data_IF_617906088211
#
_entry.id   IF_617906088211
#
_cell.length_a   1.000
_cell.length_b   1.000
_cell.length_c   1.000
_cell.angle_alpha   90.00
_cell.angle_beta   90.00
_cell.angle_gamma   90.00
#
_symmetry.space_group_name_H-M   'P 1'
#
loop_
_entity.id
_entity.type
_entity.pdbx_description
1 polymer ?
#
# COMPACT_ATOMS: atom_id res chain seq x y z
N UNK A 1 38.14 -40.22 -55.20
CA UNK A 1 37.32 -40.16 -55.98
C UNK A 1 36.48 -39.10 -55.09
N UNK A 2 37.13 -37.68 -55.30
CA UNK A 2 36.53 -36.65 -56.36
C UNK A 2 34.74 -36.17 -55.95
N UNK A 3 34.65 -34.94 -56.40
CA UNK A 3 35.36 -33.57 -55.84
C UNK A 3 34.72 -32.65 -55.09
N UNK A 4 35.44 -31.02 -54.86
CA UNK A 4 36.24 -30.36 -55.20
C UNK A 4 35.36 -29.11 -56.11
N UNK A 5 36.33 -28.02 -56.82
CA UNK A 5 35.87 -26.82 -57.16
C UNK A 5 34.97 -25.86 -56.49
N UNK A 6 34.63 -24.61 -56.29
CA UNK A 6 35.94 -23.66 -56.85
C UNK A 6 35.77 -21.89 -55.53
N UNK A 7 36.62 -21.70 -55.19
CA UNK A 7 37.69 -20.56 -55.44
C UNK A 7 37.83 -19.31 -56.24
N UNK A 8 37.58 -18.36 -55.40
CA UNK A 8 38.31 -16.65 -55.18
C UNK A 8 37.79 -16.04 -56.40
N UNK A 9 37.65 -14.58 -56.22
CA UNK A 9 38.10 -13.64 -56.36
C UNK A 9 37.32 -12.32 -57.63
N UNK A 10 37.57 -11.65 -57.53
CA UNK A 10 36.72 -10.39 -58.78
C UNK A 10 35.75 -9.57 -58.07
N UNK A 11 35.54 -8.04 -58.00
CA UNK A 11 36.41 -6.86 -58.49
C UNK A 11 35.85 -5.79 -58.08
N UNK A 12 36.77 -4.27 -57.46
CA UNK A 12 36.24 -3.62 -57.19
C UNK A 12 36.21 -2.44 -58.40
N UNK A 13 35.26 -2.12 -59.02
CA UNK A 13 35.03 -0.76 -59.85
C UNK A 13 34.87 0.59 -59.29
N UNK A 14 35.84 1.95 -59.17
CA UNK A 14 35.13 2.85 -58.98
C UNK A 14 34.82 3.67 -60.09
N UNK A 15 33.62 4.46 -59.84
CA UNK A 15 33.03 5.96 -60.70
C UNK A 15 32.45 6.40 -59.74
N UNK A 16 33.17 7.83 -60.19
CA UNK A 16 32.36 8.78 -59.13
C UNK A 16 31.99 9.84 -60.64
N UNK A 17 30.03 10.17 -60.70
CA UNK A 17 30.01 11.16 -61.56
C UNK A 17 28.38 11.75 -60.12
N UNK A 18 28.73 13.83 -60.46
CA UNK A 18 27.59 13.84 -59.62
C UNK A 18 26.05 13.85 -60.92
N UNK A 19 25.39 14.43 -60.28
CA UNK A 19 24.49 15.49 -60.21
C UNK A 19 22.93 14.86 -60.05
N UNK A 20 22.24 16.29 -59.39
CA UNK A 20 20.54 17.11 -59.16
C UNK A 20 19.69 16.09 -59.09
N UNK A 21 19.16 16.05 -57.45
CA UNK A 21 17.60 16.71 -57.66
C UNK A 21 16.90 15.48 -58.56
N UNK A 22 16.13 14.56 -56.94
CA UNK A 22 14.15 14.68 -57.47
C UNK A 22 14.31 14.34 -56.08
N UNK A 23 13.22 15.20 -55.15
CA UNK A 23 12.50 14.84 -53.83
C UNK A 23 11.90 13.46 -53.36
N UNK A 24 11.98 12.84 -52.32
CA UNK A 24 11.01 12.32 -51.86
C UNK A 24 11.46 12.33 -49.96
N UNK A 25 10.31 12.99 -49.60
CA UNK A 25 10.72 13.41 -48.18
C UNK A 25 10.57 12.17 -47.60
N UNK A 26 11.26 11.32 -47.32
CA UNK A 26 11.35 10.43 -46.06
C UNK A 26 10.39 10.80 -44.45
N UNK A 27 9.27 10.60 -44.54
CA UNK A 27 8.80 11.04 -43.21
C UNK A 27 9.56 10.62 -41.61
N UNK A 28 9.94 11.97 -41.64
CA UNK A 28 10.57 11.99 -39.97
C UNK A 28 9.37 11.08 -39.28
N UNK A 29 9.86 10.18 -38.59
CA UNK A 29 9.49 9.14 -37.77
C UNK A 29 8.43 10.19 -36.76
N UNK A 30 7.20 10.39 -36.18
CA UNK A 30 6.51 10.74 -35.53
C UNK A 30 6.35 11.01 -34.16
N UNK A 31 7.51 11.63 -32.86
CA UNK A 31 8.02 11.31 -31.98
C UNK A 31 6.51 12.30 -31.17
N UNK A 32 5.84 11.43 -30.29
CA UNK A 32 4.66 11.46 -29.68
C UNK A 32 4.66 12.60 -29.24
N UNK A 33 3.71 13.62 -28.99
CA UNK A 33 2.67 14.55 -28.24
C UNK A 33 3.38 14.74 -27.09
N UNK A 34 2.68 13.25 -27.17
CA UNK A 34 2.67 12.92 -25.32
C UNK A 34 4.05 12.77 -24.47
N UNK A 35 4.99 11.88 -25.10
CA UNK A 35 6.77 11.86 -24.68
C UNK A 35 7.02 14.05 -24.60
N UNK A 36 6.54 14.45 -25.56
CA UNK A 36 7.42 16.43 -25.26
C UNK A 36 6.25 16.67 -24.29
N UNK A 37 5.26 16.35 -23.65
CA UNK A 37 4.47 17.14 -23.04
C UNK A 37 5.71 16.89 -21.22
N UNK A 38 5.36 15.37 -21.08
CA UNK A 38 5.99 14.56 -20.15
C UNK A 38 8.21 15.19 -19.89
N UNK A 39 8.26 15.42 -21.51
CA UNK A 39 9.26 16.31 -20.80
C UNK A 39 9.54 17.93 -20.34
N UNK A 40 8.28 18.38 -20.74
CA UNK A 40 7.78 19.70 -20.24
C UNK A 40 7.19 19.77 -18.94
N UNK A 41 7.45 18.77 -17.96
CA UNK A 41 6.92 19.06 -16.50
C UNK A 41 5.80 18.44 -16.60
N UNK A 42 4.55 18.68 -17.76
CA UNK A 42 3.46 18.94 -17.53
C UNK A 42 2.71 17.22 -17.81
N UNK A 43 2.29 16.90 -17.22
CA UNK A 43 1.37 15.56 -17.43
C UNK A 43 0.23 15.68 -18.59
N UNK A 44 0.37 15.52 -19.89
CA UNK A 44 0.09 14.97 -21.12
C UNK A 44 -1.60 14.60 -20.75
N UNK A 45 -2.68 14.88 -20.90
CA UNK A 45 -3.62 13.82 -21.01
C UNK A 45 -3.24 13.13 -21.86
N UNK A 46 -3.19 11.78 -22.10
CA UNK A 46 -2.79 11.33 -22.85
C UNK A 46 -4.10 10.76 -23.81
N UNK A 47 -5.52 10.48 -23.50
CA UNK A 47 -6.53 10.40 -24.26
C UNK A 47 -7.76 11.23 -23.72
N UNK A 48 -9.67 10.74 -24.13
CA UNK A 48 -10.11 12.37 -23.51
C UNK A 48 -9.92 11.58 -22.02
N UNK A 49 -10.22 12.11 -20.66
CA UNK A 49 -10.24 12.25 -19.22
C UNK A 49 -9.09 10.80 -18.73
N UNK A 50 -7.94 10.34 -19.50
CA UNK A 50 -6.90 9.94 -19.30
C UNK A 50 -5.72 10.26 -18.86
N UNK A 51 -5.06 10.72 -17.97
CA UNK A 51 -4.01 11.04 -17.52
C UNK A 51 -2.38 10.21 -16.99
N UNK A 52 -1.59 10.79 -17.28
CA UNK A 52 -0.15 9.62 -17.60
C UNK A 52 0.61 10.62 -16.01
N UNK A 53 0.74 10.31 -14.99
CA UNK A 53 2.00 11.08 -13.85
C UNK A 53 2.81 10.17 -13.58
N UNK A 54 4.26 10.21 -14.21
CA UNK A 54 5.23 9.31 -13.89
C UNK A 54 5.65 9.59 -12.76
N UNK A 55 6.78 8.67 -12.19
CA UNK A 55 7.77 8.80 -10.85
C UNK A 55 9.02 9.58 -11.58
N UNK A 56 9.03 10.94 -11.10
CA UNK A 56 10.12 11.40 -11.46
C UNK A 56 10.42 12.56 -10.26
N UNK A 57 11.62 13.06 -10.62
CA UNK A 57 12.06 13.91 -9.12
C UNK A 57 11.57 15.39 -9.18
N UNK A 58 10.38 15.32 -10.29
CA UNK A 58 9.70 17.13 -10.23
C UNK A 58 7.99 16.50 -9.54
N UNK A 59 7.84 15.31 -9.85
CA UNK A 59 6.64 14.66 -9.30
C UNK A 59 6.62 13.97 -8.14
N UNK A 60 7.34 13.67 -7.49
CA UNK A 60 7.27 12.94 -6.12
C UNK A 60 8.11 13.55 -5.19
N UNK A 61 6.95 13.80 -3.93
CA UNK A 61 8.03 14.11 -2.63
C UNK A 61 8.43 12.93 -1.78
N UNK A 62 9.51 13.00 -1.09
CA UNK A 62 9.71 11.97 -0.47
C UNK A 62 9.48 12.76 1.37
N UNK A 63 8.49 12.02 2.01
CA UNK A 63 8.41 11.75 3.47
C UNK A 63 8.01 13.16 3.96
N UNK A 64 6.96 13.91 2.74
CA UNK A 64 6.42 15.11 3.58
C UNK A 64 5.07 15.13 2.92
N UNK A 65 3.98 15.27 3.64
CA UNK A 65 2.62 15.70 2.64
C UNK A 65 2.29 17.78 2.81
N UNK A 66 2.30 18.26 1.85
CA UNK A 66 2.26 19.91 1.81
C UNK A 66 1.72 20.35 1.58
N UNK A 67 0.92 20.88 1.58
CA UNK A 67 -0.48 21.87 1.37
C UNK A 67 -0.04 23.01 0.60
N UNK A 68 1.42 23.39 0.58
CA UNK A 68 2.30 24.51 -0.44
C UNK A 68 2.57 23.71 -1.83
N UNK A 69 2.34 22.87 -1.68
CA UNK A 69 2.82 21.95 -3.02
C UNK A 69 2.11 21.96 -4.13
N UNK A 70 2.71 22.33 -5.56
CA UNK A 70 2.49 22.87 -6.69
C UNK A 70 1.98 21.78 -7.28
N UNK A 71 0.60 21.52 -7.81
CA UNK A 71 -0.06 20.14 -8.27
C UNK A 71 0.75 20.17 -9.78
N UNK A 72 0.93 18.78 -9.71
CA UNK A 72 1.73 17.80 -10.68
C UNK A 72 0.74 17.19 -11.81
N UNK A 73 -0.08 17.29 -11.59
CA UNK A 73 -1.43 17.14 -12.58
C UNK A 73 -2.64 17.88 -11.78
N UNK A 74 -3.26 18.19 -12.61
CA UNK A 74 -5.00 18.61 -12.85
C UNK A 74 -5.59 18.13 -13.45
N UNK A 75 -6.78 17.25 -12.38
CA UNK A 75 -7.71 16.53 -13.24
C UNK A 75 -9.42 17.02 -12.89
N UNK A 76 -9.83 16.18 -13.84
CA UNK A 76 -12.00 16.74 -13.86
C UNK A 76 -12.32 15.42 -12.63
N UNK A 77 -13.40 15.44 -12.11
CA UNK A 77 -14.47 14.54 -11.33
C UNK A 77 -14.78 14.01 -12.80
N UNK A 78 -14.88 12.46 -12.51
CA UNK A 78 -14.78 11.20 -12.94
C UNK A 78 -13.83 10.69 -14.25
N UNK A 79 -12.81 11.22 -14.12
CA UNK A 79 -11.07 11.60 -14.76
C UNK A 79 -10.34 10.24 -13.92
N UNK A 80 -9.54 9.68 -15.22
CA UNK A 80 -8.63 8.69 -14.63
C UNK A 80 -7.29 9.08 -14.24
N UNK A 81 -6.33 8.75 -14.03
CA UNK A 81 -5.06 8.91 -13.74
C UNK A 81 -4.07 7.96 -13.47
N UNK A 82 -2.94 7.65 -14.24
CA UNK A 82 -2.11 6.66 -14.10
C UNK A 82 -0.87 6.96 -13.29
N UNK A 83 -0.54 6.82 -12.10
CA UNK A 83 0.64 7.52 -11.55
C UNK A 83 1.42 6.05 -11.69
N UNK A 84 2.74 6.26 -11.33
CA UNK A 84 3.88 5.76 -11.16
C UNK A 84 4.15 5.89 -9.79
N UNK A 85 4.87 5.06 -9.26
CA UNK A 85 5.36 5.37 -7.51
C UNK A 85 7.38 4.97 -7.60
N UNK A 86 7.70 5.34 -6.80
CA UNK A 86 9.38 5.58 -6.47
C UNK A 86 9.42 4.04 -4.91
N UNK A 87 10.56 3.49 -4.83
CA UNK A 87 11.01 2.75 -3.80
C UNK A 87 10.62 3.72 -2.77
N UNK A 88 11.05 3.58 -1.52
CA UNK A 88 11.13 4.58 -0.33
C UNK A 88 12.77 5.23 -0.88
N UNK A 89 12.49 6.28 -0.15
CA UNK A 89 13.96 7.27 -0.14
C UNK A 89 14.08 8.32 -1.61
N UNK A 90 12.94 8.40 -2.27
CA UNK A 90 13.42 8.23 -3.59
C UNK A 90 14.29 7.09 -4.58
N UNK A 91 13.30 6.13 -4.43
CA UNK A 91 14.74 4.90 -4.87
C UNK A 91 15.88 4.92 -4.63
N UNK A 92 16.34 5.29 -3.16
CA UNK A 92 17.53 5.27 -2.97
C UNK A 92 17.73 3.73 -2.36
N UNK A 93 16.48 2.89 -1.61
CA UNK A 93 15.75 1.63 -1.39
C UNK A 93 15.69 0.66 -2.13
N UNK A 94 16.73 0.42 -2.82
CA UNK A 94 16.63 -0.68 -3.97
C UNK A 94 17.32 -2.38 -3.45
N UNK A 95 17.12 -3.58 -3.99
CA UNK A 95 17.76 -4.53 -4.26
C UNK A 95 19.37 -4.64 -3.99
N UNK A 96 19.99 -5.44 -3.10
CA UNK A 96 21.36 -4.60 -2.78
C UNK A 96 21.87 -3.84 -1.50
N UNK A 97 20.86 -2.50 -1.63
CA UNK A 97 21.19 -1.76 -0.49
C UNK A 97 21.07 -2.19 0.67
N UNK A 98 22.39 -1.84 1.65
CA UNK A 98 22.77 -2.44 3.08
C UNK A 98 21.65 -2.10 4.24
N UNK A 99 21.81 -2.32 4.91
CA UNK A 99 20.98 -2.14 6.38
C UNK A 99 21.53 -0.65 6.78
N UNK A 100 22.75 -1.05 6.76
CA UNK A 100 23.60 0.28 7.13
C UNK A 100 22.74 1.53 6.62
N UNK A 101 23.17 1.10 4.89
CA UNK A 101 22.44 2.73 4.16
C UNK A 101 21.12 2.88 4.44
N UNK A 102 20.20 2.21 4.71
CA UNK A 102 18.69 1.97 4.95
C UNK A 102 18.28 2.65 6.37
N UNK A 103 19.63 2.24 7.09
CA UNK A 103 19.45 3.39 8.70
C UNK A 103 19.97 4.47 8.21
N UNK A 104 21.11 4.36 8.01
CA UNK A 104 21.35 6.18 7.43
C UNK A 104 20.96 7.01 6.53
N UNK A 105 20.02 6.80 5.82
CA UNK A 105 19.07 7.63 5.06
C UNK A 105 17.75 7.83 6.24
N UNK A 106 17.56 7.23 7.13
CA UNK A 106 16.41 7.19 8.27
C UNK A 106 17.20 8.47 9.44
N UNK A 107 18.69 7.92 10.01
CA UNK A 107 18.98 9.00 10.57
C UNK A 107 19.03 10.18 10.23
N UNK A 108 19.98 10.43 8.91
CA UNK A 108 20.57 11.86 8.24
C UNK A 108 18.96 12.35 8.33
N UNK A 109 18.29 12.15 7.91
CA UNK A 109 16.81 12.46 7.53
C UNK A 109 15.64 12.50 8.80
N UNK A 110 16.05 13.47 9.97
CA UNK A 110 14.64 13.00 11.06
C UNK A 110 13.38 13.50 11.17
N UNK A 111 12.26 13.21 11.35
CA UNK A 111 11.17 13.79 11.41
C UNK A 111 10.16 13.42 9.88
N UNK A 112 10.94 13.41 9.34
CA UNK A 112 10.71 12.99 7.73
C UNK A 112 10.51 11.47 7.47
N UNK A 113 9.41 10.86 6.96
CA UNK A 113 8.54 9.61 6.49
C UNK A 113 9.76 8.49 5.44
N UNK A 114 9.91 7.60 5.37
CA UNK A 114 11.00 6.87 4.35
C UNK A 114 10.53 6.82 3.06
N UNK A 115 8.88 7.23 3.15
CA UNK A 115 8.07 7.10 1.82
C UNK A 115 8.00 7.58 0.66
N UNK A 116 7.87 7.31 -0.74
CA UNK A 116 7.84 8.30 -1.65
C UNK A 116 6.26 8.71 -2.09
N UNK A 117 6.33 9.86 -2.20
CA UNK A 117 4.31 10.00 -3.17
C UNK A 117 4.76 10.89 -4.14
N UNK A 118 3.69 10.28 -5.09
CA UNK A 118 3.48 11.31 -6.48
C UNK A 118 2.28 11.89 -6.34
N UNK A 119 2.40 12.97 -6.44
CA UNK A 119 1.48 14.14 -6.64
C UNK A 119 1.88 15.44 -6.19
N UNK A 120 1.34 16.08 -5.63
CA UNK A 120 -0.12 16.10 -5.18
C UNK A 120 -0.99 16.45 -6.98
N UNK A 121 -1.87 15.76 -7.27
CA UNK A 121 -3.15 15.80 -7.92
C UNK A 121 -4.12 17.08 -7.30
N UNK A 122 -4.85 17.76 -8.26
CA UNK A 122 -5.68 18.49 -8.17
C UNK A 122 -6.87 18.27 -8.95
N UNK A 123 -7.70 17.93 -8.32
CA UNK A 123 -9.05 17.83 -8.70
C UNK A 123 -10.16 18.85 -8.51
N UNK A 124 -10.18 18.89 -10.21
CA UNK A 124 -11.20 20.46 -10.63
C UNK A 124 -12.92 20.31 -9.74
N UNK A 125 -13.21 21.26 -8.89
CA UNK A 125 -14.97 21.38 -8.36
C UNK A 125 -14.72 20.55 -7.21
N UNK A 126 -13.67 19.76 -6.93
CA UNK A 126 -13.40 19.51 -5.08
C UNK A 126 -13.34 20.59 -4.07
N UNK A 127 -14.11 20.49 -3.08
CA UNK A 127 -14.26 21.75 -2.36
C UNK A 127 -14.20 21.66 -0.64
N UNK A 128 -13.91 21.82 0.42
CA UNK A 128 -13.93 21.64 1.95
C UNK A 128 -15.50 20.46 2.00
N UNK A 129 -15.48 19.65 2.54
CA UNK A 129 -16.80 18.82 3.63
C UNK A 129 -17.04 18.02 1.99
N UNK A 130 -16.51 18.24 0.81
CA UNK A 130 -16.81 17.32 -0.30
C UNK A 130 -16.22 15.67 -0.09
N UNK A 131 -16.42 14.73 -0.46
CA UNK A 131 -15.66 13.57 -0.44
C UNK A 131 -15.23 12.98 -1.95
N UNK A 132 -14.36 12.79 -2.34
CA UNK A 132 -13.44 12.11 -3.00
C UNK A 132 -13.62 10.70 -3.27
N UNK A 133 -14.18 10.04 -4.22
CA UNK A 133 -14.51 8.78 -4.25
C UNK A 133 -13.39 8.46 -5.29
N UNK A 134 -12.35 7.49 -5.12
CA UNK A 134 -11.10 6.48 -6.08
C UNK A 134 -10.91 5.17 -5.68
N UNK A 135 -11.89 5.23 -7.18
CA UNK A 135 -11.63 3.92 -7.26
C UNK A 135 -10.25 2.96 -8.27
N UNK A 136 -9.39 2.11 -7.22
CA UNK A 136 -8.43 1.35 -7.46
C UNK A 136 -8.49 0.81 -8.81
N UNK A 137 -8.54 0.80 -10.16
CA UNK A 137 -8.46 0.55 -11.40
C UNK A 137 -7.91 -1.03 -11.56
N UNK A 138 -6.58 -0.97 -11.50
CA UNK A 138 -5.34 -1.30 -12.19
C UNK A 138 -3.93 -1.16 -10.91
N UNK A 139 -3.38 -2.30 -10.52
CA UNK A 139 -1.96 -2.48 -9.93
C UNK A 139 -1.25 -3.03 -10.47
N UNK A 140 -0.32 -2.49 -11.02
CA UNK A 140 1.14 -3.11 -11.47
C UNK A 140 2.46 -3.21 -10.49
N UNK A 141 2.81 -3.81 -10.16
CA UNK A 141 4.01 -3.28 -8.95
C UNK A 141 5.34 -4.14 -10.18
N UNK A 142 6.28 -3.19 -9.49
CA UNK A 142 7.79 -3.55 -10.20
C UNK A 142 8.24 -4.92 -9.16
N UNK A 143 8.99 -5.73 -10.20
CA UNK A 143 9.25 -7.64 -10.24
C UNK A 143 10.34 -7.31 -9.14
N UNK A 144 10.39 -6.28 -7.75
CA UNK A 144 11.02 -6.87 -6.74
C UNK A 144 10.32 -5.69 -5.58
N UNK A 145 11.19 -5.77 -4.24
CA UNK A 145 10.84 -5.15 -2.86
C UNK A 145 12.12 -5.62 -2.47
N UNK A 146 11.90 -5.16 -1.21
CA UNK A 146 12.69 -4.93 0.65
C UNK A 146 11.96 -5.00 1.68
N UNK A 147 12.27 -5.78 2.59
CA UNK A 147 11.15 -5.51 3.74
C UNK A 147 12.50 -5.05 4.68
N UNK A 148 12.11 -4.60 5.35
CA UNK A 148 13.22 -4.15 6.90
C UNK A 148 12.42 -4.32 8.36
N UNK A 149 14.12 -4.38 9.41
CA UNK A 149 14.02 -4.33 10.41
C UNK A 149 14.94 -2.94 11.11
N UNK A 150 14.15 -2.37 11.61
CA UNK A 150 15.00 -0.69 11.80
C UNK A 150 14.73 -0.49 13.27
N UNK A 151 15.66 -1.42 14.30
CA UNK A 151 15.75 -1.37 15.94
C UNK A 151 16.47 -0.44 16.45
N UNK A 152 17.82 -0.61 16.86
CA UNK A 152 19.17 -0.02 16.94
C UNK A 152 18.75 1.51 17.70
N UNK A 153 19.36 2.47 17.26
CA UNK A 153 18.94 4.05 17.80
C UNK A 153 17.82 4.58 17.09
N UNK A 154 16.75 4.11 16.04
CA UNK A 154 15.75 4.41 15.43
C UNK A 154 14.74 3.57 16.54
N UNK A 155 15.06 2.14 17.26
CA UNK A 155 13.98 1.85 17.70
C UNK A 155 12.66 1.90 17.38
N UNK A 156 12.43 1.41 15.70
CA UNK A 156 11.21 1.27 15.20
C UNK A 156 10.82 0.00 15.01
N UNK A 157 9.41 -0.36 14.84
CA UNK A 157 8.64 -1.83 15.21
C UNK A 157 8.10 -2.13 16.28
N UNK A 158 7.34 -3.30 16.16
CA UNK A 158 6.34 -3.48 17.42
C UNK A 158 7.33 -4.31 18.54
N UNK A 159 8.71 -4.86 18.62
CA UNK A 159 8.99 -5.25 19.06
C UNK A 159 10.77 -5.26 18.88
N UNK A 160 11.06 -3.66 19.20
CA UNK A 160 12.58 -3.19 18.77
C UNK A 160 13.47 -4.01 19.98
N UNK A 161 13.07 -3.71 21.20
CA UNK A 161 13.81 -4.91 22.11
C UNK A 161 13.94 -6.57 22.51
N UNK A 162 12.90 -7.19 21.61
CA UNK A 162 12.89 -8.29 21.52
C UNK A 162 13.92 -9.06 20.43
N UNK A 163 13.40 -7.74 18.60
CA UNK A 163 14.31 -8.47 17.47
C UNK A 163 15.54 -7.08 17.24
N UNK A 164 16.47 -7.29 18.13
CA UNK A 164 17.32 -6.06 18.34
C UNK A 164 18.47 -5.70 16.89
N UNK A 165 18.65 -7.28 16.39
CA UNK A 165 19.38 -7.03 15.10
C UNK A 165 18.50 -6.46 14.07
N UNK A 166 19.44 -5.18 13.32
CA UNK A 166 18.93 -4.83 11.97
C UNK A 166 19.22 -5.80 10.65
N UNK A 167 17.71 -6.01 9.77
CA UNK A 167 17.83 -6.68 9.17
C UNK A 167 17.32 -5.67 7.39
N UNK A 168 17.96 -6.57 6.48
CA UNK A 168 17.41 -5.51 4.72
C UNK A 168 17.21 -6.95 4.17
N UNK A 169 16.06 -7.50 3.94
CA UNK A 169 15.48 -8.53 3.18
C UNK A 169 15.16 -8.47 1.50
N UNK A 170 15.33 -8.32 0.73
CA UNK A 170 15.27 -8.16 -1.15
C UNK A 170 14.88 -9.32 -1.56
N UNK A 171 13.40 -8.94 -1.83
CA UNK A 171 12.77 -10.06 -2.78
C UNK A 171 12.01 -9.98 -4.47
N UNK A 172 12.24 -11.39 -5.16
CA UNK A 172 11.74 -11.01 -6.59
C UNK A 172 10.77 -11.06 -6.39
N UNK A 173 9.88 -10.70 -7.38
CA UNK A 173 8.44 -10.82 -7.37
C UNK A 173 7.90 -11.96 -8.58
N UNK A 174 7.21 -13.36 -8.89
CA UNK A 174 6.98 -14.16 -9.57
C UNK A 174 5.23 -13.19 -9.87
N UNK A 175 5.25 -12.23 -10.62
CA UNK A 175 4.34 -11.43 -11.15
C UNK A 175 3.26 -12.74 -12.01
N UNK A 176 3.77 -14.02 -12.43
CA UNK A 176 3.01 -14.93 -13.43
C UNK A 176 2.26 -15.61 -12.15
N UNK A 177 2.87 -16.26 -11.26
CA UNK A 177 2.31 -17.14 -10.08
C UNK A 177 1.62 -16.03 -9.01
N UNK A 178 1.85 -14.97 -9.02
CA UNK A 178 1.12 -13.85 -7.88
C UNK A 178 1.76 -14.14 -6.43
N UNK A 179 3.32 -15.00 -6.51
CA UNK A 179 4.03 -15.23 -5.17
C UNK A 179 5.30 -14.42 -5.29
N UNK A 180 5.98 -14.25 -3.99
CA UNK A 180 7.46 -14.39 -3.68
C UNK A 180 7.76 -15.09 -3.06
N UNK A 181 9.35 -15.71 -2.82
CA UNK A 181 9.70 -16.71 -2.02
C UNK A 181 10.75 -15.55 -1.14
N UNK A 182 9.94 -16.20 0.47
CA UNK A 182 10.81 -15.22 1.53
C UNK A 182 11.87 -16.34 2.17
N UNK A 183 12.15 -17.25 1.97
CA UNK A 183 13.14 -18.51 2.26
C UNK A 183 12.92 -19.54 1.54
N UNK A 184 13.55 -20.74 1.31
CA UNK A 184 13.46 -21.44 0.56
C UNK A 184 12.60 -22.62 0.88
N UNK A 185 11.00 -22.96 0.51
CA UNK A 185 10.12 -23.39 0.53
C UNK A 185 9.12 -22.52 1.44
N UNK A 186 9.43 -21.35 1.25
CA UNK A 186 8.34 -20.39 1.65
C UNK A 186 7.99 -19.05 0.88
N UNK A 187 6.71 -19.50 0.84
CA UNK A 187 6.22 -18.54 -0.69
C UNK A 187 4.81 -17.68 0.12
N UNK A 188 5.21 -16.11 -0.38
CA UNK A 188 4.20 -15.41 -0.18
C UNK A 188 3.08 -14.91 -1.12
N UNK A 189 1.73 -14.59 -1.03
CA UNK A 189 1.06 -14.24 -2.20
C UNK A 189 1.32 -12.97 -2.01
N UNK A 190 1.67 -12.35 -3.30
CA UNK A 190 1.53 -10.91 -4.30
C UNK A 190 0.51 -10.79 -4.01
N UNK A 191 0.33 -9.78 -3.55
CA UNK A 191 -1.42 -9.11 -3.50
C UNK A 191 -1.44 -7.50 -3.06
N UNK A 192 -0.94 -6.51 -4.23
CA UNK A 192 -0.47 -5.30 -4.06
C UNK A 192 -1.69 -4.47 -4.03
N UNK A 193 -1.01 -3.50 -2.90
CA UNK A 193 -1.96 -2.48 -3.03
C UNK A 193 -0.87 -0.92 -1.69
N UNK A 194 -0.96 0.64 -2.24
CA UNK A 194 -0.81 1.58 -2.19
C UNK A 194 -0.91 1.85 -0.53
N UNK A 195 0.24 1.17 0.34
CA UNK A 195 0.44 2.06 1.93
C UNK A 195 0.11 3.40 2.21
N UNK A 196 0.42 4.72 1.17
CA UNK A 196 -0.13 5.49 1.03
C UNK A 196 -0.94 6.05 0.09
N UNK A 197 -2.76 6.39 0.08
CA UNK A 197 -3.24 7.22 -0.16
C UNK A 197 -3.97 8.29 0.42
N UNK A 198 -3.87 9.49 -0.06
CA UNK A 198 -4.19 10.89 0.85
C UNK A 198 -4.36 11.92 0.22
N UNK A 199 -5.01 12.79 0.86
CA UNK A 199 -5.47 13.94 0.39
C UNK A 199 -4.95 15.26 1.47
N UNK A 200 -4.60 16.42 1.00
CA UNK A 200 -4.09 17.70 1.88
C UNK A 200 -4.87 17.63 3.07
N UNK A 201 -4.42 18.13 4.32
CA UNK A 201 -4.48 18.24 5.67
C UNK A 201 -5.80 19.69 6.08
N UNK A 202 -6.92 19.54 6.61
CA UNK A 202 -7.48 21.29 6.35
C UNK A 202 -6.16 22.47 7.10
N UNK A 203 -5.31 21.68 8.19
CA UNK A 203 -4.13 22.45 8.53
C UNK A 203 -3.17 22.58 7.94
N UNK A 204 -2.65 24.22 6.98
CA UNK A 204 -1.64 24.22 6.49
C UNK A 204 -0.20 24.39 6.86
N UNK A 205 0.65 23.22 6.38
CA UNK A 205 1.76 22.98 6.90
C UNK A 205 2.54 21.88 5.69
N UNK A 206 3.58 21.28 7.05
CA UNK A 206 4.70 20.05 6.13
C UNK A 206 4.22 19.35 7.29
N UNK A 207 3.51 18.18 6.91
CA UNK A 207 3.51 17.12 8.14
C UNK A 207 4.41 15.57 7.41
N UNK A 208 4.70 15.05 8.53
CA UNK A 208 5.82 13.79 8.27
C UNK A 208 4.36 12.57 7.36
N UNK A 209 5.09 11.91 6.11
CA UNK A 209 4.21 10.88 5.19
C UNK A 209 3.68 9.12 6.98
N UNK A 210 4.19 9.37 7.90
CA UNK A 210 4.42 8.21 8.37
C UNK A 210 2.93 8.21 9.18
N UNK A 211 2.21 9.05 9.87
CA UNK A 211 1.19 9.05 10.30
C UNK A 211 -0.12 9.02 10.14
N UNK A 212 -1.13 8.33 9.50
CA UNK A 212 -2.39 8.25 8.59
C UNK A 212 -3.37 9.39 10.01
N UNK A 213 -4.13 9.49 9.13
CA UNK A 213 -5.41 10.51 9.73
C UNK A 213 -6.79 10.37 8.83
N UNK A 214 -7.57 11.36 9.69
CA UNK A 214 -8.79 11.58 8.25
C UNK A 214 -8.21 11.88 6.56
N UNK A 215 -7.40 12.20 6.94
CA UNK A 215 -6.91 12.34 5.20
C UNK A 215 -6.48 11.21 4.48
N UNK A 216 -6.80 9.81 5.59
CA UNK A 216 -5.78 9.12 4.99
C UNK A 216 -4.26 8.89 5.23
N UNK A 217 -3.21 8.88 4.02
CA UNK A 217 -1.73 8.99 4.42
C UNK A 217 -1.43 7.25 4.51
N UNK A 218 -0.47 7.18 5.50
CA UNK A 218 -0.13 5.84 5.59
C UNK A 218 -1.12 5.07 6.80
N UNK A 219 -2.07 4.40 5.52
CA UNK A 219 -3.25 3.54 6.40
C UNK A 219 -2.73 2.29 6.26
N UNK A 220 -2.05 2.08 5.21
CA UNK A 220 -1.01 0.29 5.60
C UNK A 220 -2.47 -0.64 5.36
N UNK A 221 -3.50 -0.40 4.56
CA UNK A 221 -4.90 -1.31 4.85
C UNK A 221 -4.79 -2.38 3.59
N UNK A 222 -3.76 -3.05 3.50
CA UNK A 222 -3.80 -4.23 2.62
C UNK A 222 -5.24 -4.70 1.79
N UNK A 223 -6.34 -4.47 2.51
CA UNK A 223 -7.65 -4.32 1.51
C UNK A 223 -7.49 -3.52 0.74
N UNK A 224 -6.81 -2.50 0.42
CA UNK A 224 -7.09 -1.27 -1.04
C UNK A 224 -6.33 -1.44 -1.69
N UNK A 225 -6.60 -3.19 -2.52
CA UNK A 225 -5.98 -3.47 -3.68
C UNK A 225 -7.12 -3.10 -4.85
N UNK A 226 -6.57 -4.02 -6.43
CA UNK A 226 -7.25 -3.79 -7.51
C UNK A 226 -8.98 -3.94 -7.20
N UNK A 227 -9.84 -3.43 -7.64
CA UNK A 227 -10.93 -3.13 -7.70
C UNK A 227 -11.66 -3.15 -6.48
N UNK A 228 -10.59 -2.20 -5.58
CA UNK A 228 -11.21 -1.44 -4.19
C UNK A 228 -11.79 -0.06 -4.93
N UNK A 229 -12.22 0.58 -3.85
CA UNK A 229 -13.09 2.06 -4.16
C UNK A 229 -12.26 2.90 -2.39
N UNK A 230 -11.82 3.56 -2.18
CA UNK A 230 -10.88 4.43 -1.28
C UNK A 230 -12.25 5.48 -1.48
N UNK A 231 -12.84 6.07 -0.26
CA UNK A 231 -13.62 7.75 -0.11
C UNK A 231 -12.73 8.75 1.00
N UNK A 232 -12.21 9.54 0.72
CA UNK A 232 -11.64 10.50 1.12
C UNK A 232 -11.79 11.64 1.45
N UNK A 233 -12.74 12.46 2.50
CA UNK A 233 -12.89 13.82 3.10
C UNK A 233 -12.09 15.04 2.57
N UNK A 234 -12.66 15.38 1.39
CA UNK A 234 -11.99 16.50 1.00
C UNK A 234 -11.97 18.07 2.15
N UNK A 235 -10.34 18.26 2.81
CA UNK A 235 -10.17 19.55 3.49
C UNK A 235 -9.35 20.83 2.50
N UNK A 236 -9.29 20.88 1.43
CA UNK A 236 -9.01 22.17 0.95
C UNK A 236 -9.38 21.91 -0.54
N UNK A 237 -9.05 22.90 -0.91
CA UNK A 237 -9.63 23.33 -2.71
C UNK A 237 -8.89 22.40 -3.63
N UNK A 238 -9.53 21.30 -4.43
CA UNK A 238 -8.98 20.60 -5.10
C UNK A 238 -8.00 19.21 -4.51
N UNK A 239 -8.45 18.98 -2.72
CA UNK A 239 -8.14 17.91 -2.11
C UNK A 239 -6.86 17.59 -2.41
N UNK A 240 -5.91 18.03 -3.54
CA UNK A 240 -4.46 17.52 -3.22
C UNK A 240 -4.15 16.00 -3.01
N UNK A 241 -4.19 15.23 -3.89
CA UNK A 241 -4.50 14.00 -3.89
C UNK A 241 -2.90 13.32 -3.98
N UNK A 242 -2.52 12.89 -2.95
CA UNK A 242 -0.93 12.04 -3.53
C UNK A 242 -1.30 10.56 -2.88
N UNK A 243 -0.52 9.50 -3.81
CA UNK A 243 -0.30 8.11 -3.27
C UNK A 243 1.62 7.38 -3.45
N UNK A 244 1.94 6.82 -2.63
CA UNK A 244 2.78 5.89 -2.68
C UNK A 244 2.90 4.74 -2.06
N UNK A 245 4.08 4.56 -1.17
CA UNK A 245 4.45 3.40 0.03
C UNK A 245 3.76 2.09 -0.88
N UNK A 246 4.54 1.95 -1.79
CA UNK A 246 3.82 0.62 -2.65
C UNK A 246 3.70 -0.51 -2.10
N UNK A 247 2.61 -1.34 -1.61
CA UNK A 247 3.63 -2.39 -0.75
C UNK A 247 3.16 -4.02 -1.79
N UNK A 248 3.65 -4.45 -2.17
CA UNK A 248 3.69 -5.98 -2.26
C UNK A 248 2.75 -7.01 -1.64
N UNK A 249 3.33 -7.26 -0.56
CA UNK A 249 2.63 -8.09 0.59
C UNK A 249 3.02 -7.66 2.32
N UNK A 250 2.10 -7.93 2.92
CA UNK A 250 1.97 -7.06 4.23
C UNK A 250 0.74 -8.46 4.91
N UNK A 251 1.07 -8.22 6.18
CA UNK A 251 0.00 -9.05 7.23
C UNK A 251 -0.96 -7.75 7.99
N UNK A 252 -2.11 -8.29 8.15
CA UNK A 252 -2.76 -7.71 9.42
C UNK A 252 -1.90 -6.94 10.80
N UNK A 253 -1.48 -5.90 10.43
CA UNK A 253 -0.48 -5.80 11.76
C UNK A 253 1.36 -4.86 11.46
N UNK A 254 1.39 -5.30 10.63
CA UNK A 254 2.92 -4.76 10.04
C UNK A 254 3.68 -4.79 10.99
N UNK A 255 3.86 -5.72 11.95
CA UNK A 255 4.60 -5.75 12.98
C UNK A 255 5.95 -5.57 12.93
N UNK A 256 7.10 -5.74 11.63
CA UNK A 256 8.19 -5.15 12.03
C UNK A 256 8.83 -4.06 11.59
N UNK A 257 7.77 -3.09 11.39
CA UNK A 257 7.65 -1.68 10.60
C UNK A 257 7.60 -1.81 9.32
N UNK A 258 8.19 -2.60 8.41
CA UNK A 258 7.46 -2.69 7.36
C UNK A 258 6.53 -3.62 6.68
N UNK A 259 6.04 -3.67 4.97
CA UNK A 259 5.66 -4.93 4.54
C UNK A 259 6.69 -5.15 3.10
N UNK A 260 6.73 -5.90 2.29
CA UNK A 260 7.72 -5.91 1.49
C UNK A 260 7.15 -4.87 0.23
N UNK A 261 8.06 -3.82 0.51
CA UNK A 261 7.92 -2.60 -0.16
C UNK A 261 8.76 -2.63 -1.36
N UNK A 262 7.71 -2.28 -2.37
CA UNK A 262 7.76 -1.84 -3.84
C UNK A 262 7.35 -0.79 -4.14
N UNK A 263 7.91 -0.62 -5.63
CA UNK A 263 7.41 0.37 -6.57
C UNK A 263 6.33 0.09 -7.62
N UNK A 264 5.20 1.11 -8.00
CA UNK A 264 4.33 0.71 -9.27
C UNK A 264 4.95 1.47 -10.56
N UNK A 265 4.72 0.42 -11.63
CA UNK A 265 4.83 0.55 -13.22
C UNK A 265 3.38 1.25 -13.28
N UNK A 266 2.24 0.77 -12.90
CA UNK A 266 1.52 1.48 -12.88
C UNK A 266 0.33 1.61 -11.96
N UNK A 267 -0.06 2.43 -11.21
CA UNK A 267 -1.53 2.43 -10.24
C UNK A 267 -2.30 3.53 -10.48
N UNK A 268 -3.66 2.84 -10.96
CA UNK A 268 -4.48 3.49 -11.85
C UNK A 268 -5.97 3.34 -11.11
N UNK A 269 -6.20 5.04 -11.27
CA UNK A 269 -7.31 5.61 -10.19
C UNK A 269 -7.86 6.32 -10.92
N UNK A 270 -9.40 5.98 -10.97
CA UNK A 270 -10.79 6.98 -11.49
C UNK A 270 -11.08 7.66 -10.13
N UNK A 271 -11.22 8.96 -10.58
CA UNK A 271 -11.47 10.12 -8.92
C UNK A 271 -12.40 10.99 -9.52
N UNK A 272 -13.91 10.47 -8.53
CA UNK A 272 -15.58 11.45 -8.54
C UNK A 272 -14.87 12.13 -7.07
N UNK A 273 -15.89 13.19 -7.33
CA UNK A 273 -15.96 14.62 -6.41
C UNK A 273 -17.41 14.51 -6.17
N UNK A 274 -17.57 13.36 -4.82
CA UNK A 274 -19.02 13.60 -4.28
C UNK A 274 -19.92 14.85 -3.71
N UNK A 275 -20.52 15.75 -4.07
CA UNK A 275 -20.54 16.91 -3.40
C UNK A 275 -22.12 16.43 -2.52
N UNK A 276 -22.18 16.94 -1.29
CA UNK A 276 -22.78 17.50 -0.39
C UNK A 276 -22.79 16.16 0.87
N UNK A 277 -22.01 15.55 0.55
CA UNK A 277 -21.23 13.87 2.00
C UNK A 277 -20.34 14.03 2.13
N UNK A 278 -20.39 14.23 3.35
CA UNK A 278 -19.26 14.29 4.54
C UNK A 278 -18.60 13.14 4.85
N UNK A 279 -17.39 13.00 4.97
CA UNK A 279 -16.73 11.89 6.35
C UNK A 279 -15.74 12.47 6.92
N UNK A 280 -15.87 11.81 8.80
CA UNK A 280 -14.70 12.09 9.39
C UNK A 280 -13.60 11.16 8.77
N UNK A 281 -14.00 9.97 8.43
CA UNK A 281 -12.66 9.21 8.23
C UNK A 281 -12.52 8.17 7.27
N UNK A 282 -11.29 7.88 6.49
CA UNK A 282 -11.96 7.19 5.28
C UNK A 282 -12.71 5.88 5.59
N UNK A 283 -12.79 5.61 4.30
CA UNK A 283 -14.16 4.12 3.91
C UNK A 283 -13.72 3.82 2.93
N UNK A 284 -13.27 2.20 2.99
CA UNK A 284 -12.84 1.77 1.56
C UNK A 284 -14.10 0.84 1.42
N UNK A 285 -14.17 0.51 0.33
CA UNK A 285 -15.30 -0.52 -0.38
C UNK A 285 -14.64 -1.68 -1.09
N UNK A 286 -14.76 -2.51 -1.32
CA UNK A 286 -14.31 -4.07 -1.97
C UNK A 286 -15.51 -4.63 -2.43
N UNK A 287 -15.05 -5.06 -3.51
CA UNK A 287 -16.74 -5.73 -4.12
C UNK A 287 -17.87 -6.65 -3.03
N UNK A 288 -17.11 -7.10 -2.56
CA UNK A 288 -18.22 -7.76 -0.91
C UNK A 288 -18.34 -7.18 0.23
N UNK A 289 -17.56 -6.08 0.44
CA UNK A 289 -17.66 -5.36 1.61
C UNK A 289 -17.81 -4.01 1.64
N UNK A 290 -17.99 -3.63 3.06
CA UNK A 290 -17.94 -1.65 2.92
C UNK A 290 -16.74 -2.35 4.16
N UNK A 291 -15.99 -0.83 4.36
CA UNK A 291 -14.92 -1.11 5.66
C UNK A 291 -14.88 0.34 6.66
N UNK A 292 -14.89 -0.04 7.25
CA UNK A 292 -14.72 1.47 8.71
C UNK A 292 -13.70 1.46 9.36
N UNK A 293 -13.01 3.04 9.51
CA UNK A 293 -11.33 2.80 10.05
C UNK A 293 -11.42 3.61 11.18
N UNK A 294 -10.40 3.31 12.12
CA UNK A 294 -9.88 3.77 13.24
C UNK A 294 -8.45 4.17 13.51
N UNK A 295 -7.78 5.28 13.71
CA UNK A 295 -6.23 5.08 14.02
C UNK A 295 -6.21 6.13 15.14
N UNK A 296 -5.76 5.60 16.22
CA UNK A 296 -5.26 6.39 17.34
C UNK A 296 -3.73 6.39 17.95
N UNK A 297 -3.36 7.11 18.97
CA UNK A 297 -1.88 5.77 19.71
C UNK A 297 -2.55 5.21 20.05
N UNK A 298 -3.79 5.26 20.84
CA UNK A 298 -4.02 4.14 21.73
C UNK A 298 -4.89 3.33 20.89
N UNK A 299 -4.77 1.80 20.58
CA UNK A 299 -5.55 0.38 20.36
C UNK A 299 -6.38 0.90 20.44
N UNK A 300 -7.23 0.75 21.70
CA UNK A 300 -9.04 1.28 22.81
C UNK A 300 -9.84 2.31 21.72
N UNK A 301 -8.71 3.36 21.96
CA UNK A 301 -9.24 4.48 20.94
C UNK A 301 -9.54 4.39 19.66
N UNK A 302 -8.32 3.71 18.85
CA UNK A 302 -8.55 3.67 17.73
C UNK A 302 -9.82 2.41 17.14
N UNK A 303 -10.12 1.35 18.34
CA UNK A 303 -11.35 0.42 18.22
C UNK A 303 -12.39 1.61 18.34
N UNK A 304 -12.83 2.11 19.72
CA UNK A 304 -13.87 3.60 19.67
C UNK A 304 -14.33 4.05 18.45
N UNK A 305 -12.88 4.42 17.53
CA UNK A 305 -13.04 5.65 16.22
C UNK A 305 -13.73 4.30 15.35
N UNK A 306 -13.43 3.37 15.07
CA UNK A 306 -13.69 2.40 14.22
C UNK A 306 -15.36 1.90 14.42
N UNK A 307 -15.71 1.31 15.51
CA UNK A 307 -16.82 1.34 16.44
C UNK A 307 -18.05 2.44 16.01
N UNK A 308 -17.19 4.03 16.08
CA UNK A 308 -18.33 4.98 16.07
C UNK A 308 -18.57 5.34 14.59
N UNK A 309 -17.65 5.22 13.51
CA UNK A 309 -17.83 5.15 12.12
C UNK A 309 -18.67 3.83 11.78
N UNK A 310 -18.10 3.07 12.09
CA UNK A 310 -18.81 1.44 11.95
C UNK A 310 -20.69 1.50 12.31
N UNK A 311 -20.94 2.09 13.34
CA UNK A 311 -22.43 2.16 13.82
C UNK A 311 -23.25 3.38 13.01
N UNK A 312 -22.48 4.86 12.60
CA UNK A 312 -22.59 6.00 12.04
C UNK A 312 -22.94 5.64 9.97
N UNK A 313 -22.11 4.65 9.98
CA UNK A 313 -22.66 4.16 8.46
C UNK A 313 -23.43 3.15 8.64
N UNK A 314 -23.48 2.04 9.27
CA UNK A 314 -24.64 1.36 9.63
C UNK A 314 -26.10 2.00 9.56
N UNK A 315 -25.96 3.29 9.97
CA UNK A 315 -27.31 3.98 9.89
C UNK A 315 -27.82 4.73 8.92
N UNK A 316 -26.34 5.28 8.25
CA UNK A 316 -26.58 5.64 6.83
C UNK A 316 -26.95 4.71 5.98
N UNK A 317 -26.52 3.82 5.74
CA UNK A 317 -26.49 2.26 4.83
C UNK A 317 -27.89 2.10 4.46
N UNK A 318 -28.10 1.40 6.01
CA UNK A 318 -29.30 0.39 6.40
C UNK A 318 -31.04 1.15 7.21
N UNK A 319 -30.23 2.38 7.39
CA UNK A 319 -31.40 3.42 8.49
C UNK A 319 -31.76 2.53 9.98
N UNK A 320 -30.19 1.65 10.27
CA UNK A 320 -30.63 0.76 11.51
C UNK A 320 -30.52 2.13 12.53
N UNK A 321 -30.77 1.95 14.02
CA UNK A 321 -30.94 2.36 15.51
C UNK A 321 -29.59 1.60 15.46
N UNK A 322 -29.34 3.05 16.73
CA UNK A 322 -27.92 2.43 17.32
C UNK A 322 -27.97 1.49 17.66
N UNK A 323 -29.21 1.08 18.19
CA UNK A 323 -29.01 -0.70 18.85
C UNK A 323 -28.68 -2.04 18.12
N UNK A 324 -29.27 -1.46 16.84
CA UNK A 324 -29.24 -2.45 15.70
C UNK A 324 -28.15 -2.19 14.78
N UNK A 325 -27.43 -1.45 14.74
CA UNK A 325 -26.16 -1.24 14.48
C UNK A 325 -25.53 -1.70 14.98
N UNK A 326 -25.00 -1.94 16.49
CA UNK A 326 -24.27 -2.40 17.23
C UNK A 326 -24.60 -3.95 16.90
N UNK A 327 -25.80 -4.61 17.59
CA UNK A 327 -26.41 -5.95 16.80
C UNK A 327 -25.46 -6.51 15.71
N UNK A 328 -26.00 -5.75 14.16
CA UNK A 328 -25.19 -6.18 13.38
C UNK A 328 -24.03 -6.00 13.26
N UNK A 329 -23.32 -5.00 13.46
CA UNK A 329 -21.58 -5.08 13.62
C UNK A 329 -21.35 -6.35 14.56
N UNK A 330 -22.04 -7.07 15.61
CA UNK A 330 -21.39 -7.87 16.59
C UNK A 330 -22.38 -9.11 15.81
N UNK A 331 -22.37 -9.23 14.82
CA UNK A 331 -23.07 -10.21 14.07
C UNK A 331 -22.48 -10.43 12.75
N UNK A 332 -21.97 -9.42 11.92
CA UNK A 332 -21.43 -9.11 10.83
C UNK A 332 -20.20 -8.61 10.83
N UNK A 333 -19.70 -7.77 11.65
CA UNK A 333 -18.35 -7.24 11.33
C UNK A 333 -17.11 -8.56 11.62
N UNK A 334 -16.34 -7.88 10.93
CA UNK A 334 -14.91 -9.06 11.00
C UNK A 334 -13.87 -7.98 11.09
N UNK A 335 -13.23 -7.64 12.40
CA UNK A 335 -12.44 -6.58 12.91
C UNK A 335 -11.01 -7.09 12.49
N UNK A 336 -10.26 -6.33 12.16
CA UNK A 336 -8.89 -6.91 11.79
C UNK A 336 -7.75 -5.62 12.25
N UNK A 337 -6.34 -5.51 12.40
CA UNK A 337 -5.45 -4.71 12.25
C UNK A 337 -5.07 -4.43 11.08
N UNK A 338 -5.08 -2.78 10.54
CA UNK A 338 -4.17 -2.63 9.34
C UNK A 338 -2.51 -2.56 9.95
N UNK A 339 -2.34 -2.17 10.74
CA UNK A 339 -1.41 -1.84 11.32
C UNK A 339 -0.89 -1.09 12.40
N UNK A 340 0.54 -1.32 13.21
CA UNK A 340 0.40 -0.73 14.86
C UNK A 340 2.32 -0.13 14.65
N UNK A 341 2.52 0.28 13.68
CA UNK A 341 3.70 0.74 13.63
C UNK A 341 4.18 2.31 13.08
N UNK A 342 2.68 2.78 12.92
CA UNK A 342 2.76 4.27 12.24
C UNK A 342 2.69 5.53 13.25
N UNK A 343 3.36 5.39 14.10
CA UNK A 343 3.07 5.65 15.70
C UNK A 343 1.91 6.29 15.98
N UNK A 344 0.79 6.11 14.75
CA UNK A 344 -0.50 5.62 15.52
C UNK A 344 -0.93 4.06 15.51
N UNK A 345 -1.95 3.25 15.97
CA UNK A 345 -2.12 2.42 15.39
C UNK A 345 -3.63 2.10 14.55
N UNK A 346 -3.47 1.35 13.78
CA UNK A 346 -4.86 0.57 12.80
C UNK A 346 -5.41 -0.10 12.85
N UNK A 347 -7.22 0.08 12.94
CA UNK A 347 -7.76 -1.08 12.88
C UNK A 347 -9.41 -0.90 11.77
N UNK A 348 -9.62 -1.83 11.21
CA UNK A 348 -10.53 -1.85 10.33
C UNK A 348 -11.76 -2.82 10.91
N UNK A 349 -13.37 -2.48 10.49
CA UNK A 349 -14.35 -3.63 10.60
C UNK A 349 -14.73 -3.66 9.19
N UNK A 350 -14.80 -5.27 8.76
CA UNK A 350 -15.26 -5.21 7.37
C UNK A 350 -17.04 -5.82 7.76
N UNK A 351 -17.89 -5.31 6.84
CA UNK A 351 -19.55 -5.58 6.75
C UNK A 351 -19.78 -6.03 5.66
N UNK A 352 -20.39 -6.94 5.50
CA UNK A 352 -20.87 -7.68 3.99
C UNK A 352 -21.63 -6.91 3.42
N UNK A 353 -21.83 -6.70 1.91
CA UNK A 353 -22.65 -6.04 1.24
C UNK A 353 -23.90 -6.56 1.09
N UNK A 354 -23.91 -7.77 0.79
CA UNK A 354 -24.66 -8.94 0.68
C UNK A 354 -25.40 -9.50 1.89
N UNK A 355 -26.14 -10.56 1.97
CA UNK A 355 -26.85 -11.33 2.48
C UNK A 355 -25.35 -12.81 3.11
N UNK A 356 -24.92 -12.79 4.01
CA UNK A 356 -24.09 -13.51 4.31
C UNK A 356 -24.22 -14.16 5.89
N UNK A 357 -23.69 -15.22 6.06
CA UNK A 357 -23.90 -15.96 7.84
C UNK A 357 -23.22 -14.85 8.75
N UNK A 358 -23.41 -15.08 10.01
CA UNK A 358 -22.69 -14.74 10.97
C UNK A 358 -21.59 -14.65 10.90
N UNK A 359 -19.95 -13.90 11.29
CA UNK A 359 -19.19 -13.48 11.42
C UNK A 359 -18.65 -15.28 12.33
N UNK A 360 -18.09 -16.17 12.38
CA UNK A 360 -17.76 -17.28 12.94
C UNK A 360 -17.02 -16.71 14.20
N UNK A 361 -16.79 -17.05 15.24
CA UNK A 361 -15.92 -17.13 16.59
C UNK A 361 -14.52 -17.53 16.03
N UNK A 362 -13.46 -16.53 15.89
CA UNK A 362 -12.49 -16.49 15.82
C UNK A 362 -11.88 -17.92 16.34
N UNK A 363 -10.57 -18.83 15.60
CA UNK A 363 -10.43 -19.87 16.45
C UNK A 363 -9.32 -19.79 17.34
N UNK A 364 -9.63 -20.37 18.19
CA UNK A 364 -8.39 -20.64 19.84
C UNK A 364 -7.58 -21.50 19.75
N UNK A 365 -7.35 -22.49 18.63
CA UNK A 365 -6.04 -23.67 18.52
C UNK A 365 -6.39 -23.56 16.93
N UNK A 366 -5.54 -24.34 16.43
CA UNK A 366 -4.96 -24.17 14.94
C UNK A 366 -6.22 -24.63 14.28
N UNK A 367 -6.41 -24.63 13.15
CA UNK A 367 -7.04 -24.86 11.82
C UNK A 367 -6.57 -25.90 11.06
N UNK A 368 -6.92 -26.58 10.23
CA UNK A 368 -6.36 -26.84 8.93
C UNK A 368 -5.63 -26.32 8.05
N UNK A 369 -5.86 -24.91 7.95
CA UNK A 369 -5.42 -23.95 7.30
C UNK A 369 -4.67 -22.94 7.44
N UNK A 370 -4.72 -23.29 9.22
CA UNK A 370 -3.67 -22.39 9.65
C UNK A 370 -3.23 -22.22 11.13
N UNK A 371 -2.08 -21.99 11.48
CA UNK A 371 -1.43 -21.70 12.55
C UNK A 371 -2.11 -20.72 13.35
N UNK A 372 -2.29 -20.67 14.57
CA UNK A 372 -3.50 -20.12 15.62
C UNK A 372 -2.49 -19.52 16.46
N UNK A 373 -2.83 -18.26 17.35
CA UNK A 373 -2.63 -18.22 18.88
C UNK A 373 -3.72 -17.13 19.03
N UNK A 374 -4.12 -16.90 20.02
CA UNK A 374 -4.74 -15.49 20.68
C UNK A 374 -4.35 -15.42 22.09
N UNK A 375 -4.59 -13.87 22.64
CA UNK A 375 -4.83 -13.94 23.86
C UNK A 375 -6.06 -12.87 24.14
N UNK A 376 -6.50 -12.90 25.28
CA UNK A 376 -7.35 -11.95 25.69
C UNK A 376 -7.16 -11.01 26.88
N UNK A 377 -6.90 -9.82 26.97
CA UNK A 377 -6.78 -8.84 27.64
C UNK A 377 -7.39 -7.44 28.17
N UNK A 378 -7.44 -6.74 28.97
CA UNK A 378 -8.35 -5.52 28.93
C UNK A 378 -7.81 -4.47 28.39
N UNK A 379 -6.71 -4.56 27.68
CA UNK A 379 -6.43 -3.82 26.73
C UNK A 379 -5.88 -4.94 25.27
N UNK A 380 -6.45 -3.86 24.37
CA UNK A 380 -6.23 -4.57 22.89
C UNK A 380 -4.74 -4.34 22.27
N UNK A 381 -3.60 -3.34 22.92
CA UNK A 381 -2.52 -3.95 22.24
C UNK A 381 -1.61 -4.61 22.98
N UNK A 382 -2.07 -4.71 24.59
CA UNK A 382 -1.27 -6.00 25.47
C UNK A 382 -2.28 -7.26 24.74
N UNK A 383 -3.40 -7.48 24.09
CA UNK A 383 -3.62 -8.81 23.65
C UNK A 383 -3.06 -8.77 22.45
N UNK A 384 -3.03 -8.12 21.25
CA UNK A 384 -2.58 -8.38 20.08
C UNK A 384 -1.05 -8.08 20.40
N UNK A 385 -0.26 -8.01 21.01
CA UNK A 385 1.34 -7.88 21.98
C UNK A 385 1.72 -9.78 21.92
N UNK A 386 0.57 -10.00 23.07
CA UNK A 386 0.74 -11.52 23.95
C UNK A 386 0.44 -12.20 22.33
N UNK A 387 -0.48 -12.29 21.63
CA UNK A 387 -1.04 -12.85 20.73
C UNK A 387 0.24 -13.41 19.56
N UNK A 388 1.01 -12.13 18.86
CA UNK A 388 1.76 -12.17 18.03
C UNK A 388 3.15 -12.64 18.26
N UNK A 389 3.62 -12.27 19.33
CA UNK A 389 4.45 -13.07 20.24
C UNK A 389 4.74 -14.42 19.99
N UNK A 390 3.40 -15.06 20.93
CA UNK A 390 3.29 -16.23 20.62
C UNK A 390 3.00 -16.90 19.39
N UNK A 391 2.81 -16.11 18.25
CA UNK A 391 2.51 -16.99 16.53
C UNK A 391 4.14 -17.20 16.62
N UNK A 392 4.89 -15.49 16.67
CA UNK A 392 6.36 -15.61 16.00
C UNK A 392 6.74 -17.03 16.82
N UNK A 393 7.37 -17.21 17.68
CA UNK A 393 8.23 -17.76 19.26
C UNK A 393 8.01 -19.29 18.41
N UNK A 394 6.45 -19.99 18.40
CA UNK A 394 5.64 -20.75 17.83
C UNK A 394 6.43 -21.32 16.23
N UNK A 395 6.07 -20.34 15.16
CA UNK A 395 6.46 -20.17 14.09
C UNK A 395 8.17 -20.41 13.31
N UNK A 396 8.85 -19.87 14.52
CA UNK A 396 10.65 -19.86 14.96
C UNK A 396 10.56 -20.64 15.00
N UNK A 397 9.78 -21.44 16.34
CA UNK A 397 10.40 -23.21 17.09
C UNK A 397 9.91 -24.16 15.97
N UNK A 398 8.62 -24.35 15.11
CA UNK A 398 8.14 -25.36 14.48
C UNK A 398 8.57 -25.23 13.10
N UNK A 399 9.49 -24.32 12.72
CA UNK A 399 10.17 -24.44 11.29
C UNK A 399 11.39 -23.68 11.54
N UNK A 400 12.13 -23.82 12.14
CA UNK A 400 13.78 -23.78 12.88
C UNK A 400 14.19 -22.19 12.25
N UNK A 401 13.70 -21.58 12.00
CA UNK A 401 13.73 -19.86 11.93
C UNK A 401 14.63 -19.42 12.98
N UNK A 402 14.89 -18.00 11.88
CA UNK A 402 15.93 -16.96 13.46
C UNK A 402 14.60 -16.43 13.89
N UNK A 403 14.99 -15.97 14.95
CA UNK A 403 14.12 -14.95 15.76
C UNK A 403 13.64 -14.05 14.48
N UNK A 404 15.08 -13.46 13.89
CA UNK A 404 14.43 -12.26 12.79
C UNK A 404 13.71 -12.58 11.92
N UNK A 405 13.99 -13.34 11.03
CA UNK A 405 13.34 -14.26 10.21
C UNK A 405 11.54 -14.56 10.56
N UNK A 406 11.56 -14.92 12.13
CA UNK A 406 10.13 -15.66 12.30
C UNK A 406 9.39 -13.76 12.29
N UNK A 407 10.20 -13.12 12.96
CA UNK A 407 9.46 -11.81 13.19
C UNK A 407 8.97 -11.00 12.04
N UNK A 408 9.72 -11.16 10.56
CA UNK A 408 9.76 -10.50 9.44
C UNK A 408 8.59 -11.09 8.61
N UNK A 409 8.57 -12.72 9.07
CA UNK A 409 7.39 -13.44 8.31
C UNK A 409 6.37 -13.31 8.87
N UNK A 410 5.99 -12.90 9.86
CA UNK A 410 4.93 -12.34 10.90
C UNK A 410 4.28 -10.47 10.11
N UNK A 411 5.29 -10.04 10.14
CA UNK A 411 5.13 -8.86 9.58
C UNK A 411 4.41 -8.95 7.87
N UNK A 412 4.46 -9.70 7.23
CA UNK A 412 4.31 -10.40 5.97
C UNK A 412 3.24 -11.17 6.27
N UNK A 413 2.84 -11.94 6.45
CA UNK A 413 2.17 -13.37 6.59
C UNK A 413 0.92 -13.19 7.80
N UNK A 414 0.79 -12.73 8.99
CA UNK A 414 -0.12 -12.27 10.02
C UNK A 414 -1.46 -11.91 9.11
N UNK A 415 -1.99 -12.69 9.96
CA UNK A 415 -3.86 -12.09 9.75
C UNK A 415 -4.03 -12.04 11.11
N UNK A 416 -4.06 -10.53 11.74
CA UNK A 416 -4.22 -10.26 12.81
C UNK A 416 -5.86 -9.57 13.25
N UNK A 417 -6.76 -10.32 13.77
CA UNK A 417 -8.13 -10.22 13.99
C UNK A 417 -8.56 -9.97 15.52
N UNK A 418 -9.39 -9.28 16.03
CA UNK A 418 -10.04 -8.64 16.94
C UNK A 418 -11.73 -9.48 17.41
N UNK A 419 -11.79 -10.39 18.63
CA UNK A 419 -13.29 -10.01 18.65
C UNK A 419 -13.34 -9.60 20.28
N UNK A 420 -14.55 -9.22 20.44
CA UNK A 420 -15.13 -8.85 21.82
C UNK A 420 -15.90 -9.26 22.73
N UNK A 421 -15.16 -10.12 23.24
CA UNK A 421 -16.18 -11.90 23.74
C UNK A 421 -17.09 -11.53 25.09
N UNK A 422 -16.39 -9.81 25.48
CA UNK A 422 -17.75 -9.63 26.79
C UNK A 422 -16.93 -7.83 26.85
N UNK A 423 -17.99 -7.15 27.09
CA UNK A 423 -17.61 -5.43 28.23
C UNK A 423 -16.18 -5.18 28.69
N UNK A 424 -15.32 -5.08 27.56
CA UNK A 424 -14.12 -4.49 28.06
C UNK A 424 -12.77 -5.70 28.19
N UNK A 425 -12.88 -6.64 27.28
CA UNK A 425 -12.11 -7.59 26.88
C UNK A 425 -11.72 -7.69 25.68
N UNK A 426 -10.86 -7.69 25.21
CA UNK A 426 -10.36 -7.92 23.77
C UNK A 426 -9.63 -9.20 23.55
N UNK A 427 -9.59 -10.06 22.47
CA UNK A 427 -9.32 -11.69 21.90
C UNK A 427 -8.84 -11.23 21.02
N UNK A 428 -7.37 -11.08 20.48
CA UNK A 428 -6.63 -10.75 19.61
C UNK A 428 -5.95 -12.04 19.03
N UNK A 429 -6.55 -12.48 17.63
CA UNK A 429 -6.18 -13.70 17.68
C UNK A 429 -5.23 -13.43 16.03
N UNK A 430 -4.04 -14.13 16.36
CA UNK A 430 -3.09 -14.02 15.55
C UNK A 430 -2.77 -15.16 14.32
N UNK A 431 -3.54 -15.16 13.16
CA UNK A 431 -3.48 -16.69 11.87
C UNK A 431 -2.12 -16.65 10.98
N UNK A 432 -1.40 -17.34 10.68
CA UNK A 432 -0.70 -18.07 9.83
C UNK A 432 -1.20 -18.81 8.90
N UNK A 433 -1.62 -18.51 7.77
CA UNK A 433 -1.99 -19.59 6.38
C UNK A 433 -0.26 -21.09 6.51
N UNK A 434 -1.13 -22.07 6.70
CA UNK A 434 0.08 -22.99 6.87
C UNK A 434 0.46 -23.21 5.11
N UNK A 435 -0.64 -23.06 3.71
CA UNK A 435 -0.02 -23.15 2.86
C UNK A 435 1.37 -21.76 2.40
N UNK A 436 1.66 -21.26 3.38
CA UNK A 436 2.97 -20.25 3.25
C UNK A 436 4.22 -21.27 3.43
N UNK A 437 4.12 -22.34 3.86
CA UNK A 437 5.04 -23.72 3.54
C UNK A 437 4.71 -24.38 2.27
N UNK A 438 5.43 -24.71 1.67
CA UNK A 438 4.86 -25.34 -0.02
C UNK A 438 5.87 -26.31 0.15
N UNK A 439 6.32 -26.92 1.05
CA UNK A 439 7.37 -27.97 0.52
C UNK A 439 6.61 -29.18 1.34
#
# INVERSE_FOLDING_TARGET
MTNRRDFLLGSAATAAVTSLLHGKQGKAQTKRAEIKALQEGFVGQYQGGVYLLPATDETVQWGWFNNAETPRARIRSGDTILLETMMASQNQVLPGVSIEEITKLRVDHPGRGPHTITGPIFIEGAQPGDVLKIKINRIVPRSYGTNWNLPGDLNLGQFPNLFPEAQAKHFYLDTRRGVTEFLPGIELPVRPFPGILGVARAESGQYSTVPPGPFGGNLDCREMVEGTTVYLPVFVEGALLWSGDSHAVQGNGEINLTAVETAFNELNLTVEVLKGRTLAWPRIESPTHWMTLGYDRDMNVALRIMEEETLKFLSEWKGLSAQDARRYMATYGDIRVAEVVNQLKGVYCMLPKNDSPAVPRLPQADTQNSYVTYAVQGDAMEAMNQSALALIRRVQEEKRLSALDAYSLASLALDARIQTPEAGAYSVHCLMPRSTWVS
#
